data_IF_921486685739
#
_entry.id   IF_921486685739
#
_cell.length_a   1.000
_cell.length_b   1.000
_cell.length_c   1.000
_cell.angle_alpha   90.00
_cell.angle_beta   90.00
_cell.angle_gamma   90.00
#
_symmetry.space_group_name_H-M   'P 1'
#
loop_
_entity.id
_entity.type
_entity.pdbx_description
1 polymer ?
#
# COMPACT_ATOMS: atom_id res chain seq x y z
N UNK A 1 -20.20 0.90 1.68
CA UNK A 1 -19.16 0.95 1.36
C UNK A 1 -18.96 0.22 -0.08
N UNK A 2 -17.85 0.79 -1.08
CA UNK A 2 -17.36 0.40 -2.26
C UNK A 2 -17.93 -1.06 -2.06
N UNK A 3 -18.10 -2.00 -3.47
CA UNK A 3 -18.28 -3.39 -3.68
C UNK A 3 -16.78 -3.49 -3.79
N UNK A 4 -16.16 -4.47 -2.96
CA UNK A 4 -14.66 -4.88 -3.47
C UNK A 4 -14.69 -6.53 -4.47
N UNK A 5 -15.71 -7.00 -4.84
CA UNK A 5 -15.96 -8.05 -5.02
C UNK A 5 -14.97 -8.14 -6.77
N UNK A 6 -14.73 -6.54 -7.28
CA UNK A 6 -13.79 -6.26 -8.18
C UNK A 6 -12.57 -5.83 -7.93
N UNK A 7 -11.66 -6.22 -6.85
CA UNK A 7 -10.58 -5.53 -6.40
C UNK A 7 -10.21 -7.02 -6.38
N UNK A 8 -8.76 -6.76 -6.92
CA UNK A 8 -7.66 -8.08 -6.71
C UNK A 8 -6.80 -7.84 -5.49
N UNK A 9 -6.79 -8.86 -4.64
CA UNK A 9 -5.67 -9.12 -3.69
C UNK A 9 -4.71 -9.29 -3.64
N UNK A 10 -3.61 -8.40 -3.99
CA UNK A 10 -2.58 -8.10 -4.47
C UNK A 10 -1.53 -8.50 -3.28
N UNK A 11 -1.78 -8.17 -2.55
CA UNK A 11 -0.81 -8.92 -0.99
C UNK A 11 -1.65 -8.54 -0.05
N UNK A 12 -0.90 -9.50 1.20
CA UNK A 12 -1.86 -10.27 2.47
C UNK A 12 -0.51 -9.73 3.51
N UNK A 13 -0.64 -9.26 4.59
CA UNK A 13 0.46 -9.49 5.96
C UNK A 13 -0.23 -9.31 7.18
N UNK A 14 -0.18 -10.59 7.97
CA UNK A 14 -0.78 -10.84 9.43
C UNK A 14 0.03 -10.05 10.36
N UNK A 15 -0.77 -9.19 11.74
CA UNK A 15 -0.27 -8.88 12.47
C UNK A 15 0.08 -9.97 13.48
N UNK A 16 1.25 -10.22 14.71
CA UNK A 16 1.86 -10.76 15.10
C UNK A 16 0.71 -11.89 16.02
N UNK A 17 -0.64 -11.51 16.70
CA UNK A 17 -1.75 -11.64 17.25
C UNK A 17 -3.03 -12.76 16.35
N UNK A 18 -2.29 -12.68 14.57
CA UNK A 18 -3.40 -13.30 13.70
C UNK A 18 -4.87 -12.65 13.56
N UNK A 19 -5.29 -11.63 14.28
CA UNK A 19 -6.70 -11.19 14.68
C UNK A 19 -6.31 -9.82 13.53
N UNK A 20 -5.14 -9.11 13.41
CA UNK A 20 -5.40 -8.25 12.74
C UNK A 20 -4.56 -8.36 11.33
N UNK A 21 -4.77 -7.84 9.87
CA UNK A 21 -4.10 -7.75 8.45
C UNK A 21 -3.93 -6.69 8.47
N UNK A 22 -3.34 -6.43 7.24
CA UNK A 22 -3.14 -5.37 6.20
C UNK A 22 -3.28 -6.25 4.89
N UNK A 23 -4.23 -5.61 3.87
CA UNK A 23 -4.16 -6.05 2.71
C UNK A 23 -4.03 -5.16 1.85
N UNK A 24 -3.26 -5.46 0.60
CA UNK A 24 -3.07 -4.61 -0.59
C UNK A 24 -4.12 -4.53 -1.81
N UNK A 25 -4.46 -3.77 -2.18
CA UNK A 25 -6.08 -4.38 -3.44
C UNK A 25 -5.38 -3.39 -4.78
N UNK A 26 -5.65 -3.95 -5.58
CA UNK A 26 -5.38 -3.59 -6.62
C UNK A 26 -6.49 -3.65 -7.66
N UNK A 27 -6.52 -2.61 -8.71
CA UNK A 27 -8.29 -2.45 -9.88
C UNK A 27 -7.23 -3.08 -11.12
N UNK A 28 -8.27 -3.86 -11.37
CA UNK A 28 -7.62 -4.61 -13.44
C UNK A 28 -8.18 -3.28 -14.23
N UNK A 29 -7.01 -2.92 -15.19
CA UNK A 29 -7.21 -1.68 -16.07
C UNK A 29 -7.78 -2.46 -17.23
N UNK A 30 -8.75 -2.05 -18.34
CA UNK A 30 -8.99 -2.48 -19.57
C UNK A 30 -7.92 -2.73 -20.58
N UNK A 31 -6.55 -2.72 -20.40
CA UNK A 31 -5.51 -2.38 -21.49
C UNK A 31 -4.75 -3.13 -20.68
N UNK A 32 -5.04 -4.01 -19.87
CA UNK A 32 -3.73 -5.00 -18.98
C UNK A 32 -2.96 -3.92 -18.25
N UNK A 33 -2.86 -4.63 -17.29
CA UNK A 33 -2.07 -4.30 -15.88
C UNK A 33 -2.88 -3.78 -14.65
N UNK A 34 -2.76 -3.38 -13.39
CA UNK A 34 -3.14 -2.53 -12.36
C UNK A 34 -3.07 -1.64 -11.72
N UNK A 35 -3.97 -0.97 -11.28
CA UNK A 35 -3.97 0.21 -10.42
C UNK A 35 -3.82 -0.26 -8.97
N UNK A 36 -2.40 0.85 -8.29
CA UNK A 36 -2.97 0.05 -6.47
C UNK A 36 -4.05 1.16 -6.38
N UNK A 37 -5.28 0.21 -5.47
CA UNK A 37 -6.84 1.03 -5.50
C UNK A 37 -6.47 1.36 -3.75
N UNK A 38 -6.11 0.84 -2.98
CA UNK A 38 -5.85 0.53 -1.29
C UNK A 38 -5.00 -0.43 -0.74
N UNK A 39 -5.02 0.22 0.52
CA UNK A 39 -4.31 -0.69 1.73
C UNK A 39 -5.08 -0.60 2.60
N UNK A 40 -5.78 -2.09 2.98
CA UNK A 40 -6.74 -1.97 3.81
C UNK A 40 -6.30 -2.59 5.08
N UNK A 41 -6.38 -2.42 6.56
CA UNK A 41 -6.27 -2.60 7.90
C UNK A 41 -7.45 -2.91 8.33
N UNK A 42 -7.38 -3.99 8.30
CA UNK A 42 -8.53 -5.03 8.98
C UNK A 42 -8.58 -5.46 10.33
N UNK A 43 -9.83 -6.06 11.20
CA UNK A 43 -9.59 -6.49 12.28
C UNK A 43 -10.48 -7.72 12.17
N UNK A 44 -10.41 -8.76 13.01
CA UNK A 44 -10.95 -10.31 12.83
C UNK A 44 -12.22 -9.17 14.38
N UNK A 45 -13.27 -9.81 14.13
CA UNK A 45 -14.13 -9.18 15.24
C UNK A 45 -15.09 -10.41 14.86
N UNK A 46 -15.79 -11.23 16.12
CA UNK A 46 -16.21 -12.36 16.22
C UNK A 46 -16.33 -13.06 14.66
N UNK A 47 -14.87 -13.48 14.28
CA UNK A 47 -14.90 -14.45 13.53
C UNK A 47 -14.69 -14.01 11.86
N UNK A 48 -15.10 -12.73 12.07
CA UNK A 48 -15.40 -11.30 10.60
C UNK A 48 -14.63 -10.40 10.43
N UNK A 49 -13.81 -10.66 9.21
CA UNK A 49 -12.79 -9.41 8.76
C UNK A 49 -14.01 -7.73 8.58
N UNK A 50 -13.31 -7.17 9.50
CA UNK A 50 -13.49 -5.59 9.24
C UNK A 50 -12.96 -4.39 9.09
N UNK A 51 -13.03 -3.69 8.25
CA UNK A 51 -12.00 -2.52 7.88
C UNK A 51 -11.83 -2.21 9.25
N UNK A 52 -10.81 -1.51 9.79
CA UNK A 52 -10.04 -0.90 10.86
C UNK A 52 -9.75 0.58 10.35
N UNK A 53 -8.99 0.84 9.21
CA UNK A 53 -8.42 1.99 8.43
C UNK A 53 -8.41 1.12 7.16
N UNK A 54 -8.49 2.55 6.07
CA UNK A 54 -8.48 2.45 4.55
C UNK A 54 -7.40 3.69 4.29
N UNK A 55 -6.83 2.97 3.51
CA UNK A 55 -6.08 4.68 2.81
C UNK A 55 -5.74 3.89 1.36
N UNK A 56 -7.05 4.86 0.61
CA UNK A 56 -7.27 4.74 -0.92
C UNK A 56 -6.00 5.19 -1.55
N UNK A 57 -5.98 5.03 -2.80
CA UNK A 57 -5.31 5.83 -3.95
C UNK A 57 -4.57 7.64 -4.13
N UNK A 58 -5.80 7.88 -3.72
CA UNK A 58 -6.17 9.53 -3.55
C UNK A 58 -5.43 10.14 -1.88
N UNK A 59 -6.02 9.48 -1.06
CA UNK A 59 -5.29 9.67 0.31
C UNK A 59 -3.55 9.52 0.14
N UNK A 60 -3.10 8.17 -0.04
CA UNK A 60 -2.22 7.82 -0.40
C UNK A 60 -0.89 8.94 -1.39
N UNK A 61 -1.43 9.12 -2.65
CA UNK A 61 -1.25 10.30 -3.37
C UNK A 61 -1.24 11.47 -2.66
N UNK A 62 -1.99 11.73 -1.95
CA UNK A 62 -2.02 13.25 -1.13
C UNK A 62 -1.35 13.88 -1.78
N UNK A 63 -0.44 14.67 -1.40
CA UNK A 63 0.04 16.47 -1.87
C UNK A 63 1.96 15.76 -3.11
N UNK A 64 1.35 14.87 -3.29
CA UNK A 64 2.61 14.34 -4.15
C UNK A 64 2.20 14.22 -5.43
N UNK A 65 3.44 15.19 -6.03
CA UNK A 65 3.65 15.65 -7.45
C UNK A 65 3.91 14.88 -8.21
N UNK A 66 4.55 13.68 -8.11
CA UNK A 66 4.94 12.55 -8.37
C UNK A 66 3.92 11.47 -8.17
N UNK A 67 3.54 10.59 -8.96
CA UNK A 67 2.69 9.20 -8.84
C UNK A 67 3.47 8.57 -8.35
N UNK A 68 2.52 7.94 -6.43
CA UNK A 68 3.39 7.39 -6.11
C UNK A 68 1.79 5.85 -5.73
N UNK A 69 2.38 4.64 -5.49
CA UNK A 69 1.64 3.75 -4.96
C UNK A 69 2.42 2.43 -3.93
N UNK A 70 1.43 1.99 -3.27
CA UNK A 70 2.61 0.39 -2.65
C UNK A 70 2.72 -0.82 -3.57
N UNK A 71 3.15 -1.11 -3.54
CA UNK A 71 3.56 -2.12 -4.79
C UNK A 71 3.61 -3.28 -3.88
N UNK A 72 4.17 -3.61 -2.31
CA UNK A 72 4.63 -4.72 -1.59
C UNK A 72 4.03 -4.09 0.05
N UNK A 73 3.71 -5.03 0.43
CA UNK A 73 3.64 -5.35 2.17
C UNK A 73 4.78 -6.28 2.62
N UNK A 74 5.20 -5.59 3.44
CA UNK A 74 6.06 -6.23 4.73
C UNK A 74 5.67 -7.08 5.61
N UNK A 75 5.20 -5.83 6.40
CA UNK A 75 5.04 -6.19 8.16
C UNK A 75 3.62 -5.27 8.41
N UNK A 76 2.80 -5.55 9.79
CA UNK A 76 2.31 -4.44 10.17
C UNK A 76 2.46 -4.76 11.50
N UNK A 77 2.79 -3.86 12.35
CA UNK A 77 2.50 -3.30 13.95
C UNK A 77 1.28 -2.95 14.49
N UNK A 78 -0.16 -3.51 15.03
CA UNK A 78 -0.95 -2.83 15.52
C UNK A 78 -0.59 -2.31 16.55
N UNK A 79 0.13 -2.66 17.15
CA UNK A 79 -0.03 -1.38 18.71
C UNK A 79 0.42 -0.45 18.31
N UNK A 80 1.30 -0.25 17.30
CA UNK A 80 1.62 1.17 16.72
C UNK A 80 0.82 1.89 16.33
N UNK A 81 0.24 0.96 15.03
CA UNK A 81 -0.46 1.39 13.90
C UNK A 81 0.76 1.41 12.77
N UNK A 82 1.73 0.59 12.33
CA UNK A 82 2.62 1.09 11.42
C UNK A 82 2.71 -0.29 10.95
N UNK A 83 3.52 0.11 8.96
CA UNK A 83 3.83 -0.77 8.84
C UNK A 83 4.98 -0.49 7.79
N UNK A 84 5.66 -1.43 7.20
CA UNK A 84 6.68 -1.33 6.31
C UNK A 84 6.15 -2.11 5.34
N UNK A 85 6.09 -1.21 4.15
CA UNK A 85 5.66 -1.28 2.99
C UNK A 85 6.82 -0.60 2.15
N UNK A 86 6.62 -1.76 0.48
CA UNK A 86 7.51 -0.89 -0.73
C UNK A 86 6.51 0.50 -1.30
N UNK A 87 7.10 1.26 -1.50
CA UNK A 87 6.68 2.10 -2.38
C UNK A 87 7.15 2.46 -3.70
N UNK A 88 6.60 2.28 -4.56
CA UNK A 88 6.97 3.09 -5.81
C UNK A 88 6.73 4.46 -6.24
N UNK A 89 7.41 5.05 -6.83
CA UNK A 89 7.23 6.97 -7.11
C UNK A 89 8.05 7.02 -8.72
N UNK A 90 7.25 7.65 -9.23
CA UNK A 90 7.69 8.20 -10.12
C UNK A 90 8.65 9.36 -10.40
N UNK A 91 10.04 9.43 -11.10
CA UNK A 91 10.74 10.76 -10.80
C UNK A 91 10.54 12.20 -11.56
N UNK A 92 8.73 11.88 -11.90
CA UNK A 92 8.42 12.84 -12.95
C UNK A 92 6.76 12.73 -12.54
N UNK A 93 6.10 13.97 -13.36
CA UNK A 93 4.29 14.26 -12.77
C UNK A 93 4.31 13.50 -13.94
N UNK A 94 3.18 12.95 -13.95
CA UNK A 94 2.14 12.38 -14.99
C UNK A 94 2.11 12.92 -16.35
N UNK A 95 2.09 12.07 -17.48
CA UNK A 95 1.77 12.59 -18.57
C UNK A 95 3.23 13.07 -19.08
N UNK A 96 4.80 13.06 -18.84
CA UNK A 96 5.82 13.07 -19.17
C UNK A 96 6.03 11.61 -20.32
N UNK A 97 6.92 12.22 -21.37
CA UNK A 97 7.31 11.55 -22.09
C UNK A 97 8.19 9.98 -21.87
N UNK A 98 8.83 10.25 -20.84
CA UNK A 98 9.43 8.71 -19.68
C UNK A 98 9.42 8.97 -18.59
N UNK A 99 8.91 8.46 -17.61
CA UNK A 99 8.60 8.16 -16.42
C UNK A 99 10.21 6.79 -15.87
N UNK A 100 10.86 6.96 -14.60
CA UNK A 100 11.22 5.86 -13.83
C UNK A 100 10.91 6.12 -12.90
N UNK A 101 10.87 4.96 -12.17
CA UNK A 101 10.01 4.32 -11.06
C UNK A 101 10.96 4.15 -10.15
N UNK A 102 11.10 4.13 -9.21
CA UNK A 102 12.31 4.04 -8.07
C UNK A 102 11.29 3.73 -6.96
N UNK A 103 11.78 2.52 -6.24
CA UNK A 103 11.58 1.72 -5.37
C UNK A 103 12.25 1.99 -3.98
N UNK A 104 11.21 1.96 -2.73
CA UNK A 104 12.05 2.20 -1.67
C UNK A 104 11.23 1.38 -0.34
N UNK A 105 11.68 0.84 0.39
CA UNK A 105 11.05 0.44 1.78
C UNK A 105 11.30 1.33 2.55
N UNK A 106 9.58 1.75 3.30
CA UNK A 106 9.09 2.64 4.10
C UNK A 106 8.53 2.21 5.30
N UNK A 107 8.80 3.11 6.52
CA UNK A 107 7.57 2.88 7.54
C UNK A 107 6.66 4.13 7.07
N UNK A 108 5.47 3.43 7.62
CA UNK A 108 4.62 4.28 7.59
C UNK A 108 3.36 4.18 8.69
N UNK A 109 2.91 5.37 9.33
CA UNK A 109 1.68 5.43 10.33
C UNK A 109 0.55 5.27 9.03
N UNK A 110 -0.22 3.83 9.32
CA UNK A 110 -1.31 3.61 8.63
C UNK A 110 -2.32 4.78 9.43
N UNK A 111 -2.51 5.11 10.60
CA UNK A 111 -3.53 5.67 11.24
C UNK A 111 -3.84 7.43 11.18
N UNK A 112 -2.57 7.63 10.66
CA UNK A 112 -2.06 9.17 10.26
C UNK A 112 -1.52 9.37 8.83
N UNK A 113 -2.13 8.24 8.14
CA UNK A 113 -1.66 8.47 6.87
C UNK A 113 -0.18 8.89 6.31
N UNK A 114 1.19 8.43 7.31
CA UNK A 114 2.03 9.66 7.13
C UNK A 114 3.35 8.61 7.18
N UNK A 115 4.09 9.48 5.84
CA UNK A 115 5.51 8.32 5.82
C UNK A 115 6.27 8.43 7.79
N UNK A 116 7.09 7.41 8.30
CA UNK A 116 7.59 7.71 9.42
C UNK A 116 9.35 7.94 8.83
N UNK A 117 9.47 6.84 8.07
CA UNK A 117 11.01 7.06 7.07
C UNK A 117 11.03 6.40 6.40
N UNK A 118 12.26 6.29 5.80
CA UNK A 118 13.17 5.51 4.71
C UNK A 118 13.54 3.95 5.06
N UNK A 119 13.22 2.74 5.12
CA UNK A 119 13.95 1.50 5.93
C UNK A 119 15.54 1.77 4.74
N UNK A 120 14.71 1.13 3.10
CA UNK A 120 15.58 0.97 2.25
C UNK A 120 15.46 1.36 0.79
N UNK A 121 16.68 1.95 0.19
CA UNK A 121 16.27 1.84 -1.44
C UNK A 121 16.83 1.09 -2.08
N UNK A 122 15.48 0.24 -3.04
CA UNK A 122 15.85 -0.80 -3.94
C UNK A 122 16.74 -0.52 -4.95
N UNK A 123 17.66 -1.43 -5.43
CA UNK A 123 18.32 -1.22 -6.25
C UNK A 123 17.28 -2.17 -7.87
N UNK A 124 16.15 -2.94 -7.92
CA UNK A 124 15.41 -2.96 -8.75
C UNK A 124 13.79 -3.14 -7.89
N UNK A 125 13.12 -3.22 -8.44
CA UNK A 125 11.06 -3.22 -8.40
C UNK A 125 11.48 -5.03 -7.10
N UNK A 126 11.99 -6.16 -7.36
CA UNK A 126 11.90 -7.02 -6.21
C UNK A 126 12.98 -7.24 -5.15
N UNK A 127 13.45 -5.93 -4.96
CA UNK A 127 14.71 -6.39 -3.96
C UNK A 127 14.23 -6.34 -2.43
N UNK A 128 14.46 -7.37 -2.03
CA UNK A 128 13.69 -7.65 -0.31
C UNK A 128 14.09 -7.15 0.22
N UNK A 129 13.72 -6.66 1.62
CA UNK A 129 13.29 -5.76 2.50
C UNK A 129 14.74 -6.39 3.78
#
# INVERSE_FOLDING_TARGET
>A
MPDRSSLNLHGLVFGPNGVERLCLFYEPVDQGGSNFHSIVWERSVNNVWRPHITITREQFQGGSTTRRWVSELFSLDPQRGWSALQVAEGDRPEGRLSVTYRYSWRTWDLVNNLEIGILKRCSDPFDPL
#
